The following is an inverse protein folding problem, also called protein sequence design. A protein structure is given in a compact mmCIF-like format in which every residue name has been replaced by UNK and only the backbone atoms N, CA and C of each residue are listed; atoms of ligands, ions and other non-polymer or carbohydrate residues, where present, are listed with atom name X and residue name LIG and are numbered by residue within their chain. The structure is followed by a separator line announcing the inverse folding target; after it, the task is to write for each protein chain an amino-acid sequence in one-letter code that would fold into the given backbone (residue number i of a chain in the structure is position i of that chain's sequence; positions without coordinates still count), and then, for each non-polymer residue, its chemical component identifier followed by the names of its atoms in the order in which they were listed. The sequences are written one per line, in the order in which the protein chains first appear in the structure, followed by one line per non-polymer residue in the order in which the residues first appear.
data_IF_576075516805
#
_entry.id   IF_576075516805
#
_cell.length_a   1.000
_cell.length_b   1.000
_cell.length_c   1.000
_cell.angle_alpha   90.00
_cell.angle_beta   90.00
_cell.angle_gamma   90.00
#
_symmetry.space_group_name_H-M   'P 1'
#
loop_
_entity.id
_entity.type
_entity.pdbx_description
1 polymer ?
#
# COMPACT_ATOMS: atom_id res chain seq x y z
N UNK A 1 24.94 -8.68 24.28
CA UNK A 1 25.56 -8.27 25.47
C UNK A 1 25.36 -7.01 26.14
N UNK A 2 24.56 -6.31 27.09
CA UNK A 2 24.97 -5.22 27.97
C UNK A 2 25.80 -5.59 28.97
N UNK A 3 27.25 -5.73 29.03
CA UNK A 3 28.49 -6.00 29.12
C UNK A 3 29.79 -4.89 29.03
N UNK A 4 29.18 -3.39 29.66
CA UNK A 4 29.99 -2.51 29.20
C UNK A 4 31.46 -3.30 30.36
N UNK A 5 32.68 -3.85 30.05
CA UNK A 5 33.71 -4.37 30.43
C UNK A 5 34.69 -3.48 30.96
N UNK A 6 33.59 -2.82 31.96
CA UNK A 6 34.48 -1.92 32.94
C UNK A 6 33.64 -2.04 33.93
N UNK A 7 34.09 -3.06 34.93
CA UNK A 7 33.40 -3.06 36.76
C UNK A 7 32.16 -1.70 37.25
N UNK A 8 30.45 -2.23 36.33
CA UNK A 8 29.98 -1.68 37.57
C UNK A 8 29.45 -2.89 38.02
N UNK A 9 30.33 -3.69 39.64
CA UNK A 9 29.45 -4.77 40.24
C UNK A 9 28.05 -4.20 40.63
N UNK A 10 27.25 -3.19 39.93
CA UNK A 10 26.28 -2.79 41.24
C UNK A 10 25.18 -2.71 39.99
N UNK A 11 24.11 -3.36 39.48
CA UNK A 11 22.79 -3.21 38.48
C UNK A 11 21.63 -2.89 39.48
N UNK A 12 21.18 -1.29 39.69
CA UNK A 12 19.89 -1.51 40.21
C UNK A 12 18.88 -0.79 39.34
N UNK A 13 17.81 -1.42 39.60
CA UNK A 13 16.61 -1.21 39.31
C UNK A 13 16.39 -1.06 37.33
N UNK A 14 17.29 -2.14 37.14
CA UNK A 14 17.06 -2.42 35.51
C UNK A 14 15.55 -2.92 34.86
N UNK A 15 15.31 -2.12 34.04
CA UNK A 15 14.06 -2.00 33.65
C UNK A 15 14.28 -2.18 31.76
N UNK A 16 13.91 -3.44 31.15
CA UNK A 16 13.54 -3.90 30.15
C UNK A 16 12.49 -4.33 29.69
N UNK A 17 11.40 -2.83 28.91
CA UNK A 17 9.98 -3.34 28.68
C UNK A 17 9.75 -3.00 27.01
N UNK A 18 9.03 -4.02 26.49
CA UNK A 18 8.36 -3.76 25.21
C UNK A 18 9.67 -3.56 24.23
N UNK A 19 10.47 -5.01 24.33
CA UNK A 19 11.55 -5.05 23.27
C UNK A 19 11.24 -6.09 22.60
N UNK A 20 11.74 -5.96 21.13
CA UNK A 20 12.21 -7.70 20.55
C UNK A 20 13.72 -7.61 20.10
N UNK A 21 13.64 -8.67 20.79
CA UNK A 21 15.33 -9.15 20.68
C UNK A 21 15.26 -10.28 20.12
N UNK A 22 16.16 -10.52 18.85
CA UNK A 22 16.15 -11.44 18.00
C UNK A 22 17.14 -11.96 17.25
N UNK A 23 18.16 -13.23 17.52
CA UNK A 23 19.22 -13.93 17.77
C UNK A 23 19.19 -13.73 15.53
N UNK A 24 20.38 -13.05 15.06
CA UNK A 24 20.43 -12.87 13.98
C UNK A 24 20.90 -14.28 13.07
N UNK A 25 19.92 -14.34 12.15
CA UNK A 25 19.74 -15.54 11.19
C UNK A 25 21.17 -16.53 10.84
N UNK A 26 21.94 -17.46 11.42
CA UNK A 26 22.89 -18.05 11.17
C UNK A 26 23.86 -17.86 12.32
N UNK A 27 23.95 -16.84 12.98
CA UNK A 27 25.04 -16.53 13.69
C UNK A 27 24.36 -17.11 15.35
N UNK A 28 23.42 -17.44 15.47
CA UNK A 28 22.46 -17.86 16.50
C UNK A 28 23.40 -17.77 18.04
N UNK A 29 23.50 -16.43 18.51
CA UNK A 29 24.46 -16.56 20.05
C UNK A 29 23.70 -17.14 20.82
N UNK A 30 24.83 -17.87 22.05
CA UNK A 30 24.72 -18.77 22.74
C UNK A 30 23.76 -18.13 24.16
N UNK A 31 23.81 -16.78 24.58
CA UNK A 31 23.31 -16.29 25.57
C UNK A 31 22.27 -14.69 25.06
N UNK A 32 21.15 -14.46 25.31
CA UNK A 32 20.64 -13.09 25.08
C UNK A 32 20.76 -12.27 26.09
N UNK A 33 20.38 -12.24 27.68
CA UNK A 33 20.75 -11.44 28.22
C UNK A 33 21.37 -11.92 29.33
N UNK A 34 22.76 -12.03 29.61
CA UNK A 34 23.80 -12.83 30.23
C UNK A 34 24.22 -11.92 31.83
N UNK A 35 24.52 -12.50 32.65
CA UNK A 35 24.40 -12.22 34.13
C UNK A 35 25.30 -13.43 34.64
N UNK A 36 26.14 -14.22 34.24
CA UNK A 36 26.75 -14.82 34.71
C UNK A 36 27.52 -14.80 35.71
N UNK A 37 28.75 -13.98 35.47
CA UNK A 37 30.54 -13.61 35.54
C UNK A 37 30.54 -12.40 35.63
N UNK A 38 30.25 -11.82 36.63
CA UNK A 38 30.55 -10.66 37.58
C UNK A 38 31.33 -11.16 38.73
N UNK A 39 32.29 -11.34 38.74
CA UNK A 39 32.83 -11.12 39.77
C UNK A 39 32.75 -10.10 41.38
N UNK A 40 31.95 -10.41 42.57
CA UNK A 40 31.23 -9.88 43.39
C UNK A 40 30.57 -8.55 42.88
N UNK A 41 29.81 -8.96 41.72
CA UNK A 41 28.72 -8.11 41.09
C UNK A 41 27.11 -8.12 41.88
N UNK A 42 26.43 -7.20 41.86
CA UNK A 42 24.98 -7.68 42.52
C UNK A 42 23.99 -6.72 41.45
N UNK A 43 22.80 -7.63 41.13
CA UNK A 43 21.73 -7.03 40.80
C UNK A 43 20.40 -6.99 41.62
N UNK A 44 20.14 -6.17 41.96
CA UNK A 44 19.16 -5.34 43.14
C UNK A 44 18.17 -4.91 41.88
N UNK A 45 16.88 -5.29 42.11
CA UNK A 45 15.69 -4.74 41.44
C UNK A 45 15.87 -4.66 39.95
N UNK A 46 15.68 -6.04 39.20
CA UNK A 46 15.35 -6.72 37.92
C UNK A 46 14.26 -6.48 37.23
N UNK A 47 13.41 -5.80 36.55
CA UNK A 47 12.32 -5.61 35.69
C UNK A 47 12.45 -5.84 34.00
N UNK A 48 11.95 -7.37 33.70
CA UNK A 48 11.52 -7.52 32.77
C UNK A 48 10.27 -8.48 31.79
N UNK A 49 9.90 -7.25 31.33
CA UNK A 49 7.93 -7.16 30.64
C UNK A 49 8.20 -7.20 29.24
N UNK A 50 6.89 -7.98 28.98
CA UNK A 50 6.48 -7.47 27.76
C UNK A 50 7.70 -7.38 26.21
N UNK A 51 8.40 -8.26 26.68
CA UNK A 51 9.38 -8.35 25.51
C UNK A 51 9.36 -9.74 24.61
N UNK A 52 9.76 -9.80 23.32
CA UNK A 52 9.93 -10.95 22.55
C UNK A 52 10.88 -11.21 22.15
N UNK A 53 11.07 -12.68 22.22
CA UNK A 53 12.75 -12.98 22.82
C UNK A 53 12.84 -14.48 21.86
N UNK A 54 13.83 -13.98 20.65
CA UNK A 54 14.13 -15.36 19.75
C UNK A 54 15.44 -15.72 19.52
N UNK A 55 15.90 -17.46 19.29
CA UNK A 55 16.65 -18.02 18.59
C UNK A 55 17.87 -18.20 19.57
N UNK A 56 18.45 -18.07 20.37
CA UNK A 56 19.43 -18.55 21.44
C UNK A 56 19.73 -19.49 22.00
N UNK A 57 20.84 -20.00 21.56
CA UNK A 57 21.35 -21.48 21.48
C UNK A 57 21.04 -21.99 23.19
N UNK A 58 21.27 -21.68 24.14
CA UNK A 58 21.25 -21.86 25.50
C UNK A 58 20.31 -21.59 26.15
N UNK A 59 20.15 -19.90 26.75
CA UNK A 59 19.25 -19.36 27.45
C UNK A 59 18.94 -17.85 26.49
N UNK A 60 17.85 -17.52 26.67
CA UNK A 60 17.38 -16.15 26.36
C UNK A 60 17.90 -14.99 27.69
N UNK A 61 17.54 -15.41 28.97
CA UNK A 61 18.00 -15.02 30.13
C UNK A 61 18.67 -15.90 30.84
N UNK A 62 20.17 -15.61 30.97
CA UNK A 62 21.38 -16.52 31.90
C UNK A 62 21.46 -15.79 33.01
N UNK A 63 21.54 -16.80 34.15
CA UNK A 63 21.52 -15.94 35.73
C UNK A 63 23.18 -16.43 36.52
N UNK A 64 23.64 -16.28 37.13
CA UNK A 64 25.07 -16.49 38.11
C UNK A 64 25.04 -17.57 37.90
N UNK A 65 26.40 -17.86 38.00
CA UNK A 65 27.02 -18.98 37.77
C UNK A 65 27.50 -19.03 39.63
N UNK A 66 27.11 -18.28 40.23
CA UNK A 66 27.74 -17.78 42.05
C UNK A 66 28.43 -16.85 41.57
N UNK A 67 28.60 -15.95 41.33
CA UNK A 67 29.60 -14.69 40.92
C UNK A 67 28.70 -13.83 41.43
N UNK A 68 27.73 -13.79 40.70
CA UNK A 68 26.42 -12.39 41.07
C UNK A 68 25.13 -13.06 41.54
N UNK A 69 25.11 -11.58 42.79
CA UNK A 69 24.29 -11.50 43.23
C UNK A 69 22.74 -11.21 42.90
N UNK A 70 22.08 -12.18 42.54
CA UNK A 70 20.59 -11.37 42.04
C UNK A 70 19.62 -11.46 42.93
N UNK A 71 18.36 -9.99 43.28
CA UNK A 71 17.64 -9.68 44.29
C UNK A 71 16.41 -9.15 43.44
N UNK A 72 15.27 -9.30 44.22
CA UNK A 72 14.22 -8.34 43.72
C UNK A 72 14.00 -8.31 42.04
N UNK A 73 13.91 -9.19 41.32
CA UNK A 73 13.85 -10.23 39.63
C UNK A 73 12.26 -10.41 39.51
N UNK A 74 11.86 -9.65 38.86
CA UNK A 74 10.82 -9.72 37.92
C UNK A 74 10.22 -10.38 36.64
N UNK A 75 10.65 -11.03 36.33
CA UNK A 75 10.49 -11.56 34.65
C UNK A 75 9.17 -12.37 34.34
N UNK A 76 8.25 -11.21 33.83
CA UNK A 76 6.81 -11.69 33.39
C UNK A 76 6.48 -11.22 32.02
N UNK A 77 5.18 -11.63 31.43
CA UNK A 77 4.85 -11.27 30.30
C UNK A 77 5.52 -11.47 28.86
N UNK A 78 6.93 -11.95 29.45
CA UNK A 78 7.52 -12.22 27.76
C UNK A 78 7.15 -13.32 27.07
N UNK A 79 7.67 -13.21 25.65
CA UNK A 79 7.47 -14.16 24.83
C UNK A 79 8.65 -14.50 24.46
N UNK A 80 8.73 -15.87 25.14
CA UNK A 80 9.87 -16.26 24.22
C UNK A 80 10.24 -17.91 23.76
N UNK A 81 10.43 -17.40 22.31
CA UNK A 81 10.64 -19.03 21.52
C UNK A 81 11.36 -19.35 20.88
N UNK A 82 11.96 -20.54 20.49
CA UNK A 82 13.00 -20.84 19.87
C UNK A 82 14.40 -20.41 20.70
N UNK A 83 14.37 -20.94 22.06
CA UNK A 83 15.66 -20.60 22.45
C UNK A 83 15.56 -21.74 23.50
N UNK A 84 17.14 -22.24 23.77
CA UNK A 84 17.16 -23.43 24.74
C UNK A 84 17.05 -23.02 26.04
N UNK A 85 17.37 -23.83 26.86
CA UNK A 85 16.27 -24.14 28.02
C UNK A 85 15.04 -23.85 28.31
N UNK A 86 14.23 -24.61 27.39
CA UNK A 86 12.64 -24.58 27.36
C UNK A 86 12.09 -23.28 26.62
N UNK A 87 12.68 -22.49 26.41
CA UNK A 87 12.30 -20.70 26.56
C UNK A 87 12.53 -20.44 28.08
N UNK A 88 12.26 -20.77 28.90
CA UNK A 88 12.84 -20.61 29.91
C UNK A 88 14.25 -19.81 30.53
N UNK A 89 14.04 -18.91 31.66
CA UNK A 89 15.44 -18.16 31.66
C UNK A 89 16.14 -19.41 32.85
N UNK A 90 17.43 -19.45 32.99
CA UNK A 90 18.59 -20.32 33.32
C UNK A 90 19.04 -19.71 34.21
N UNK A 91 19.05 -19.93 35.72
CA UNK A 91 19.93 -19.73 36.71
C UNK A 91 20.60 -21.23 37.40
N UNK A 92 21.95 -21.21 37.09
CA UNK A 92 22.26 -22.00 37.35
C UNK A 92 22.94 -22.44 38.76
N UNK A 93 22.97 -21.44 39.71
CA UNK A 93 23.03 -21.00 40.98
C UNK A 93 21.87 -21.42 41.87
N UNK A 94 20.49 -21.55 40.97
CA UNK A 94 19.23 -21.40 41.96
C UNK A 94 18.46 -20.15 41.43
N UNK A 95 17.49 -20.15 41.83
CA UNK A 95 16.84 -18.16 41.85
C UNK A 95 17.42 -17.71 42.56
N UNK A 96 16.90 -16.35 41.71
CA UNK A 96 17.25 -15.08 42.31
C UNK A 96 16.74 -14.91 44.04
N UNK A 97 16.74 -14.07 44.43
CA UNK A 97 16.24 -13.99 45.93
C UNK A 97 14.62 -13.10 45.57
N UNK A 98 13.84 -13.13 46.13
CA UNK A 98 12.33 -12.57 45.78
C UNK A 98 12.10 -12.62 44.32
N UNK A 99 12.31 -13.89 43.59
CA UNK A 99 12.20 -14.24 41.78
C UNK A 99 10.97 -14.37 41.43
N UNK A 100 10.26 -13.55 40.81
CA UNK A 100 9.01 -13.43 40.37
C UNK A 100 9.56 -13.49 38.83
N UNK A 101 8.43 -14.81 38.63
CA UNK A 101 8.41 -15.60 36.88
C UNK A 101 7.09 -15.86 36.89
N UNK A 102 6.54 -15.20 35.47
CA UNK A 102 5.55 -15.53 34.88
C UNK A 102 5.03 -15.06 33.61
N UNK A 103 6.16 -16.30 32.79
CA UNK A 103 5.86 -16.35 31.46
C UNK A 103 4.48 -17.24 30.63
N UNK A 104 3.99 -17.30 30.01
CA UNK A 104 2.66 -17.42 29.42
C UNK A 104 2.29 -17.77 28.00
N UNK A 105 3.52 -17.85 27.08
CA UNK A 105 2.83 -17.45 25.42
C UNK A 105 4.18 -18.58 24.74
N UNK A 106 3.07 -19.37 23.96
CA UNK A 106 3.51 -20.23 23.69
C UNK A 106 3.27 -19.67 22.36
N UNK A 107 3.27 -19.10 21.74
CA UNK A 107 2.21 -18.60 20.53
C UNK A 107 3.36 -17.49 19.88
N UNK A 108 3.71 -18.35 18.33
CA UNK A 108 4.51 -17.12 17.44
C UNK A 108 4.23 -16.04 17.23
N UNK A 109 5.05 -15.19 17.36
CA UNK A 109 4.90 -13.71 17.25
C UNK A 109 4.74 -13.93 15.37
N UNK A 110 3.89 -12.96 14.85
CA UNK A 110 3.92 -12.27 13.25
C UNK A 110 4.34 -10.92 12.83
N UNK A 111 5.88 -11.39 12.63
CA UNK A 111 6.75 -10.41 12.39
C UNK A 111 6.31 -9.28 10.66
N UNK A 112 6.09 -8.32 10.63
CA UNK A 112 6.27 -7.89 9.01
C UNK A 112 7.08 -8.32 8.33
N UNK A 113 8.12 -8.55 8.90
CA UNK A 113 9.27 -8.81 7.93
C UNK A 113 10.59 -9.78 8.54
N UNK A 114 11.40 -9.93 8.08
CA UNK A 114 12.67 -10.54 9.03
C UNK A 114 13.84 -9.14 9.37
N UNK A 115 13.30 -8.17 8.62
CA UNK A 115 14.20 -6.98 8.50
C UNK A 115 13.12 -5.99 9.32
N UNK A 116 12.10 -6.14 9.84
CA UNK A 116 11.07 -5.55 10.26
C UNK A 116 10.07 -6.29 11.19
N UNK A 117 10.78 -6.27 12.31
CA UNK A 117 10.51 -6.82 13.60
C UNK A 117 8.67 -6.34 14.14
N UNK A 118 8.30 -5.57 13.64
CA UNK A 118 7.06 -4.87 14.46
C UNK A 118 6.02 -6.14 13.65
N UNK A 119 4.90 -5.85 14.38
CA UNK A 119 3.91 -7.23 14.95
C UNK A 119 3.01 -6.78 13.76
N UNK A 120 2.91 -7.95 12.98
CA UNK A 120 1.80 -7.71 12.00
C UNK A 120 0.83 -8.07 12.65
N UNK A 121 -0.76 -7.09 12.07
CA UNK A 121 -2.18 -7.07 13.00
C UNK A 121 -3.21 -8.03 13.16
N UNK A 122 -2.61 -9.55 12.57
CA UNK A 122 -3.01 -10.47 13.21
C UNK A 122 -1.94 -11.51 14.10
N UNK A 123 -0.71 -10.91 14.29
CA UNK A 123 0.04 -11.53 15.64
C UNK A 123 -0.56 -11.76 16.71
N UNK A 124 -0.37 -12.73 17.23
CA UNK A 124 -1.12 -13.20 18.66
C UNK A 124 -1.13 -12.81 19.95
N UNK A 125 0.22 -11.71 19.32
CA UNK A 125 1.26 -10.69 20.52
C UNK A 125 0.39 -9.21 20.16
N UNK A 126 -0.49 -9.31 19.25
CA UNK A 126 -1.23 -7.85 19.31
C UNK A 126 -1.99 -7.67 21.15
N UNK A 127 -2.01 -6.55 21.93
CA UNK A 127 -2.45 -6.44 22.36
C UNK A 127 -2.33 -7.69 23.97
N UNK A 128 -1.48 -8.31 24.12
CA UNK A 128 -1.06 -9.27 24.67
C UNK A 128 -0.23 -9.00 25.97
N UNK A 129 0.17 -7.45 25.97
CA UNK A 129 1.41 -7.28 26.82
C UNK A 129 0.43 -6.98 28.09
N UNK A 130 0.78 -6.40 29.39
CA UNK A 130 0.72 -5.88 30.85
C UNK A 130 1.01 -4.49 30.91
N UNK A 131 0.26 -3.50 31.26
CA UNK A 131 0.78 -1.90 31.59
C UNK A 131 1.69 -2.10 32.71
N UNK A 132 2.69 -1.60 32.10
CA UNK A 132 4.01 -1.40 32.99
C UNK A 132 4.07 0.29 33.43
N UNK A 133 3.50 1.05 33.14
CA UNK A 133 3.02 2.31 33.05
C UNK A 133 3.62 3.13 32.14
N UNK A 134 3.61 2.77 30.90
CA UNK A 134 4.55 3.36 29.50
C UNK A 134 3.19 4.20 29.31
N UNK A 135 3.54 5.14 28.31
CA UNK A 135 2.81 5.88 27.69
C UNK A 135 2.52 5.22 26.44
N UNK A 136 0.93 4.75 25.97
CA UNK A 136 0.96 4.11 25.09
C UNK A 136 -0.39 4.67 24.25
N UNK A 137 -0.45 4.53 23.21
CA UNK A 137 -1.51 4.79 22.39
C UNK A 137 -2.26 3.34 21.09
N UNK A 138 -3.21 3.47 21.73
CA UNK A 138 -4.04 1.78 21.72
C UNK A 138 -4.94 1.53 22.17
N UNK A 139 -5.46 -0.11 22.12
CA UNK A 139 -6.41 -0.40 22.88
C UNK A 139 -5.81 -1.45 24.01
N UNK A 140 -4.89 -1.91 24.19
CA UNK A 140 -4.02 -2.59 25.17
C UNK A 140 -2.64 -2.32 25.17
N UNK A 141 -1.74 -3.06 26.28
CA UNK A 141 -0.29 -3.25 25.99
C UNK A 141 -0.15 -4.09 25.76
N UNK A 142 1.13 -4.17 24.86
CA UNK A 142 1.48 -4.90 23.80
C UNK A 142 3.21 -5.83 24.30
N UNK A 143 3.00 -6.73 23.52
CA UNK A 143 4.35 -7.67 23.09
C UNK A 143 5.18 -6.87 22.27
N UNK A 144 6.63 -6.60 22.62
CA UNK A 144 7.76 -6.21 22.13
C UNK A 144 8.09 -4.89 21.78
N UNK A 145 8.62 -4.48 20.84
CA UNK A 145 9.28 -3.36 20.52
C UNK A 145 8.12 -2.02 19.75
N UNK A 146 7.39 -2.65 19.11
CA UNK A 146 6.45 -1.43 18.55
C UNK A 146 5.06 -2.76 17.94
N UNK A 147 3.98 -2.49 18.39
CA UNK A 147 3.13 -2.61 17.37
C UNK A 147 3.03 -2.57 15.85
N UNK A 148 2.69 -2.92 15.16
CA UNK A 148 1.99 -2.23 13.70
C UNK A 148 1.49 -0.42 14.69
N UNK A 149 2.44 0.29 14.32
CA UNK A 149 2.21 1.83 14.60
C UNK A 149 0.93 1.90 14.56
N UNK A 150 0.00 2.54 15.53
CA UNK A 150 -0.93 3.46 15.18
C UNK A 150 -1.36 4.11 14.01
N UNK A 151 -0.43 4.64 13.38
CA UNK A 151 -0.75 4.68 11.90
C UNK A 151 -0.63 3.50 11.43
N UNK A 152 -2.10 2.63 11.43
CA UNK A 152 -2.73 1.76 10.56
C UNK A 152 -1.79 2.51 9.03
N UNK A 153 -1.02 1.11 8.62
CA UNK A 153 -0.52 1.62 7.10
C UNK A 153 -2.27 0.87 6.58
N UNK A 154 -2.26 2.28 5.96
CA UNK A 154 -3.56 2.44 5.02
C UNK A 154 -3.69 1.21 3.81
N UNK A 155 -4.68 1.31 3.25
CA UNK A 155 -5.29 0.22 2.62
C UNK A 155 -4.03 -0.19 1.87
N UNK A 156 -3.46 -0.69 1.05
CA UNK A 156 -2.13 -0.89 -0.24
C UNK A 156 -2.71 -0.52 -1.02
N UNK A 157 -2.69 0.26 -1.62
CA UNK A 157 -3.81 0.16 -2.87
C UNK A 157 -2.68 -0.17 -4.06
N UNK A 158 -2.53 -0.91 -4.76
CA UNK A 158 -1.45 -1.39 -5.62
C UNK A 158 -2.10 -0.70 -7.34
N UNK A 159 -3.02 -0.74 -7.56
CA UNK A 159 -3.38 0.16 -8.73
C UNK A 159 -4.72 0.50 -8.80
N UNK A 160 -4.92 1.23 -9.25
CA UNK A 160 -6.20 1.98 -9.67
C UNK A 160 -6.50 2.84 -11.01
N UNK A 161 -7.40 2.44 -11.90
CA UNK A 161 -7.45 2.93 -13.14
C UNK A 161 -9.26 3.35 -13.27
N UNK A 162 -9.32 3.75 -14.29
CA UNK A 162 -10.47 4.28 -14.80
C UNK A 162 -10.60 4.48 -16.21
N UNK A 163 -11.51 3.52 -16.85
CA UNK A 163 -12.15 3.33 -18.94
C UNK A 163 -13.48 3.97 -18.98
N UNK A 164 -13.66 4.41 -19.81
CA UNK A 164 -14.76 5.00 -20.50
C UNK A 164 -15.87 3.53 -21.30
N UNK A 165 -16.96 3.35 -21.27
CA UNK A 165 -17.56 2.24 -21.86
C UNK A 165 -19.10 2.48 -21.99
N UNK A 166 -19.30 2.92 -22.73
CA UNK A 166 -20.83 2.79 -23.21
C UNK A 166 -21.76 4.11 -22.46
N UNK A 167 -20.88 5.20 -22.64
CA UNK A 167 -21.43 6.65 -21.78
C UNK A 167 -21.20 6.04 -20.23
N UNK A 168 -20.64 5.08 -19.67
CA UNK A 168 -20.74 4.79 -18.17
C UNK A 168 -18.86 5.37 -18.22
N UNK A 169 -18.35 4.93 -17.31
CA UNK A 169 -16.66 5.29 -16.29
C UNK A 169 -17.13 4.01 -15.42
N UNK A 170 -16.20 3.45 -16.10
CA UNK A 170 -16.04 1.68 -15.17
C UNK A 170 -14.35 2.10 -14.31
N UNK A 171 -14.67 2.41 -13.12
CA UNK A 171 -13.45 2.38 -12.36
C UNK A 171 -13.25 1.01 -11.70
N UNK A 172 -11.71 0.73 -11.63
CA UNK A 172 -11.27 -0.43 -11.19
C UNK A 172 -9.86 -0.12 -10.10
N UNK A 173 -10.15 -1.35 -9.22
CA UNK A 173 -9.06 -1.03 -8.65
C UNK A 173 -8.64 -2.63 -7.39
N UNK A 174 -7.41 -2.41 -7.18
CA UNK A 174 -6.92 -3.76 -6.02
C UNK A 174 -6.58 -3.23 -4.53
N UNK A 175 -6.13 -4.01 -4.08
CA UNK A 175 -5.70 -3.74 -2.53
C UNK A 175 -4.55 -4.80 -2.60
N UNK A 176 -3.13 -4.48 -2.05
CA UNK A 176 -2.34 -5.80 -1.74
C UNK A 176 -2.89 -6.47 -0.21
N UNK A 177 -3.21 -5.79 0.62
CA UNK A 177 -4.07 -5.89 1.56
C UNK A 177 -4.86 -5.18 2.41
N UNK A 178 -5.55 -5.04 3.42
CA UNK A 178 -6.53 -4.08 4.37
C UNK A 178 -6.77 -4.69 5.55
N UNK A 179 -6.23 -3.62 6.33
CA UNK A 179 -6.45 -3.41 7.89
C UNK A 179 -7.06 -2.70 8.44
N UNK A 180 -7.90 -2.59 9.66
CA UNK A 180 -8.62 -1.78 9.72
C UNK A 180 -9.36 -1.18 8.55
N UNK A 181 -10.00 -1.41 7.39
CA UNK A 181 -10.56 -0.46 6.35
C UNK A 181 -11.58 -0.36 6.49
N UNK A 182 -12.74 0.63 6.48
CA UNK A 182 -13.85 0.72 6.35
C UNK A 182 -14.54 0.68 5.50
N UNK A 183 -14.57 1.37 4.32
CA UNK A 183 -14.36 1.81 2.93
C UNK A 183 -13.44 2.76 2.40
N UNK A 184 -14.22 2.61 0.48
CA UNK A 184 -13.65 3.39 -0.15
C UNK A 184 -14.71 4.49 -0.61
N UNK A 185 -14.45 5.81 -0.78
CA UNK A 185 -15.53 6.73 -1.16
C UNK A 185 -14.76 7.13 -2.49
N UNK A 186 -15.42 6.94 -3.50
CA UNK A 186 -15.44 7.30 -5.19
C UNK A 186 -15.64 9.19 -5.08
N UNK A 187 -14.80 9.78 -5.30
CA UNK A 187 -14.73 10.85 -5.92
C UNK A 187 -14.77 11.57 -7.50
N UNK A 188 -15.57 12.39 -7.68
CA UNK A 188 -15.46 12.88 -9.09
C UNK A 188 -15.20 14.20 -9.23
N UNK A 189 -14.33 14.72 -9.91
CA UNK A 189 -14.31 16.57 -10.71
C UNK A 189 -14.13 16.38 -11.84
N UNK A 190 -14.42 17.38 -12.01
CA UNK A 190 -14.70 17.86 -13.86
C UNK A 190 -13.63 18.85 -13.97
N UNK A 191 -12.96 19.52 -12.43
CA UNK A 191 -11.87 20.66 -13.06
C UNK A 191 -10.83 20.05 -12.58
N UNK A 192 -10.70 19.00 -11.94
CA UNK A 192 -9.36 18.49 -11.15
C UNK A 192 -8.94 19.02 -9.98
N UNK A 193 -10.08 19.90 -9.36
CA UNK A 193 -10.10 20.55 -8.45
C UNK A 193 -11.16 20.24 -7.59
N UNK A 194 -12.50 20.92 -7.70
CA UNK A 194 -13.14 20.45 -6.79
C UNK A 194 -13.75 19.03 -6.84
N UNK A 195 -13.30 17.98 -5.44
CA UNK A 195 -14.14 16.76 -5.53
C UNK A 195 -15.52 16.34 -5.34
N UNK A 196 -16.19 15.81 -5.68
CA UNK A 196 -17.38 15.13 -4.92
C UNK A 196 -17.70 13.89 -4.81
N UNK A 197 -18.34 12.89 -3.98
CA UNK A 197 -18.51 11.48 -3.44
C UNK A 197 -19.38 11.58 -4.85
N UNK A 198 -19.52 10.35 -5.05
CA UNK A 198 -20.42 9.72 -6.27
C UNK A 198 -20.55 8.51 -5.76
N UNK A 199 -20.09 8.08 -4.94
CA UNK A 199 -20.56 6.22 -4.34
C UNK A 199 -19.11 5.62 -3.42
N UNK A 200 -19.57 4.92 -2.30
CA UNK A 200 -19.14 4.18 -1.90
C UNK A 200 -19.24 2.57 -1.85
N UNK A 201 -17.96 2.14 -1.58
CA UNK A 201 -17.62 0.54 -1.87
C UNK A 201 -16.79 0.28 -0.29
N UNK A 202 -17.50 -0.86 0.47
CA UNK A 202 -16.87 -1.28 1.41
C UNK A 202 -15.89 -2.08 1.46
N UNK A 203 -15.12 -1.71 1.95
CA UNK A 203 -13.86 -2.43 2.47
C UNK A 203 -13.80 -3.88 2.69
N UNK A 204 -12.80 -4.70 3.07
CA UNK A 204 -12.79 -6.66 3.23
C UNK A 204 -12.81 -6.13 4.84
N UNK A 205 -12.66 -4.72 5.49
CA UNK A 205 -12.56 -4.83 6.79
C UNK A 205 -10.87 -5.02 7.49
N UNK A 206 -10.33 -6.35 6.74
CA UNK A 206 -8.95 -7.10 7.12
C UNK A 206 -9.04 -8.06 5.52
N UNK A 207 -7.94 -7.90 5.47
CA UNK A 207 -7.22 -8.95 4.33
C UNK A 207 -5.78 -8.84 4.59
N UNK A 208 -5.16 -10.40 4.16
CA UNK A 208 -3.93 -10.22 3.96
C UNK A 208 -3.39 -11.04 2.25
N UNK A 209 -4.38 -10.85 1.40
CA UNK A 209 -4.74 -10.95 0.16
C UNK A 209 -5.21 -10.28 -0.68
N UNK A 210 -4.54 -9.59 -2.13
CA UNK A 210 -5.26 -9.01 -2.94
C UNK A 210 -6.62 -9.30 -3.29
N UNK A 211 -7.79 -8.17 -2.69
CA UNK A 211 -8.51 -7.86 -3.01
C UNK A 211 -9.09 -6.55 -4.14
N UNK A 212 -9.89 -7.36 -4.79
CA UNK A 212 -10.84 -6.62 -6.54
C UNK A 212 -11.50 -6.19 -6.43
N UNK A 213 -12.05 -4.54 -6.61
CA UNK A 213 -13.06 -3.76 -6.51
C UNK A 213 -13.49 -2.98 -7.81
N UNK A 214 -15.05 -2.50 -7.66
CA UNK A 214 -15.28 -2.22 -9.35
C UNK A 214 -16.23 -1.44 -8.57
N UNK A 215 -16.15 0.03 -9.29
CA UNK A 215 -17.04 0.96 -9.31
C UNK A 215 -17.28 1.27 -11.06
N UNK A 216 -19.26 1.95 -11.41
CA UNK A 216 -19.65 2.46 -12.54
C UNK A 216 -20.10 3.47 -12.00
N UNK A 217 -19.35 4.44 -13.03
CA UNK A 217 -20.19 6.07 -12.77
C UNK A 217 -20.87 5.72 -14.24
N UNK A 218 -22.17 5.50 -14.02
CA UNK A 218 -23.44 5.44 -14.85
C UNK A 218 -23.46 6.92 -15.28
N UNK A 219 -23.87 7.70 -14.98
CA UNK A 219 -23.75 9.56 -15.11
C UNK A 219 -22.20 10.39 -15.44
N UNK A 220 -21.31 9.86 -16.10
CA UNK A 220 -20.17 10.86 -16.09
C UNK A 220 -20.51 12.37 -16.80
N UNK A 221 -19.58 13.29 -16.41
CA UNK A 221 -19.75 14.28 -17.00
C UNK A 221 -19.22 14.67 -18.56
N UNK A 222 -19.77 15.03 -19.36
CA UNK A 222 -19.12 15.47 -20.75
C UNK A 222 -17.67 16.02 -20.22
N UNK A 223 -16.97 15.48 -21.14
CA UNK A 223 -15.44 16.15 -21.63
C UNK A 223 -14.50 15.46 -20.26
N UNK A 224 -13.68 16.07 -20.18
CA UNK A 224 -12.52 15.50 -18.74
C UNK A 224 -13.41 15.23 -17.15
N UNK A 225 -13.67 13.98 -17.12
CA UNK A 225 -13.55 13.07 -15.59
C UNK A 225 -12.15 13.01 -14.84
N UNK A 226 -12.36 13.80 -13.39
CA UNK A 226 -11.35 12.98 -12.80
C UNK A 226 -11.52 12.14 -11.65
N UNK A 227 -10.86 11.09 -11.28
CA UNK A 227 -11.21 10.22 -10.61
C UNK A 227 -10.33 9.69 -9.18
N UNK A 228 -10.45 9.93 -7.82
CA UNK A 228 -10.05 9.38 -6.70
C UNK A 228 -10.54 8.46 -5.83
N UNK A 229 -9.75 7.63 -4.91
CA UNK A 229 -10.70 6.94 -3.99
C UNK A 229 -9.94 7.66 -2.80
N UNK A 230 -10.84 7.96 -1.72
CA UNK A 230 -10.68 8.13 -0.72
C UNK A 230 -10.66 6.93 0.58
N UNK A 231 -10.18 6.34 0.59
CA UNK A 231 -9.71 5.30 1.64
C UNK A 231 -9.77 5.26 2.88
N UNK A 232 -11.07 5.13 3.53
CA UNK A 232 -11.29 5.72 5.03
C UNK A 232 -11.10 4.24 5.82
N UNK A 233 -10.72 4.41 6.51
CA UNK A 233 -10.14 3.30 8.45
C UNK A 233 -11.17 3.43 9.27
N UNK A 234 -11.64 2.12 10.13
CA UNK A 234 -12.63 2.13 10.78
C UNK A 234 -12.29 3.31 11.92
N UNK A 235 -11.44 3.95 11.89
CA UNK A 235 -10.76 4.89 12.68
C UNK A 235 -11.30 6.38 12.45
N UNK A 236 -11.74 6.22 10.98
CA UNK A 236 -11.90 7.61 10.42
C UNK A 236 -10.91 8.16 9.96
N UNK A 237 -9.80 7.76 10.03
CA UNK A 237 -8.44 8.13 9.05
C UNK A 237 -8.86 7.97 7.69
N UNK A 238 -8.25 8.61 6.95
CA UNK A 238 -8.19 8.67 5.74
C UNK A 238 -7.35 8.63 4.86
N UNK A 239 -7.00 8.01 3.24
CA UNK A 239 -5.83 8.96 2.68
C UNK A 239 -6.59 8.57 0.87
N UNK A 240 -5.83 9.07 0.13
CA UNK A 240 -6.40 9.90 -1.49
C UNK A 240 -5.52 8.34 -2.26
N UNK A 241 -5.99 8.00 -3.21
CA UNK A 241 -5.11 7.23 -4.44
C UNK A 241 -4.58 8.54 -5.08
N UNK A 242 -3.76 8.39 -6.43
CA UNK A 242 -3.86 8.61 -7.34
C UNK A 242 -4.71 9.25 -8.17
N UNK A 243 -4.49 10.43 -8.48
CA UNK A 243 -5.97 10.52 -9.70
C UNK A 243 -5.87 9.85 -10.82
N UNK A 244 -6.67 9.33 -11.43
CA UNK A 244 -6.76 9.17 -12.73
C UNK A 244 -7.78 9.91 -13.70
N UNK A 245 -7.78 9.68 -14.77
CA UNK A 245 -8.60 10.65 -15.82
C UNK A 245 -9.10 10.02 -16.94
N UNK A 246 -10.48 10.13 -17.09
CA UNK A 246 -11.24 9.59 -18.52
C UNK A 246 -11.88 10.94 -19.09
N UNK A 247 -11.84 11.25 -20.38
CA UNK A 247 -12.70 11.64 -21.34
C UNK A 247 -13.58 11.13 -21.94
N UNK A 248 -14.67 11.42 -21.04
CA UNK A 248 -16.15 11.46 -22.30
C UNK A 248 -16.13 12.37 -22.85
N UNK A 249 -17.21 11.71 -24.20
CA UNK A 249 -17.94 12.60 -24.96
C UNK A 249 -19.18 12.02 -25.62
N UNK A 250 -19.59 12.67 -24.85
CA UNK A 250 -21.20 12.45 -24.58
C UNK A 250 -22.02 13.15 -25.76
N UNK A 251 -22.70 12.78 -26.36
CA UNK A 251 -23.77 12.92 -27.31
C UNK A 251 -22.80 13.74 -28.52
N UNK A 252 -21.59 12.94 -28.88
CA UNK A 252 -20.76 12.99 -30.31
C UNK A 252 -21.39 12.78 -31.71
N UNK A 253 -21.90 13.61 -32.02
CA UNK A 253 -22.60 13.12 -33.50
C UNK A 253 -21.43 12.78 -34.37
N UNK A 254 -20.34 13.18 -34.28
CA UNK A 254 -19.32 12.42 -35.22
C UNK A 254 -18.43 11.88 -34.38
N UNK A 255 -17.26 10.64 -34.67
CA UNK A 255 -16.31 9.90 -34.44
C UNK A 255 -15.81 9.30 -35.23
N UNK A 256 -14.20 9.19 -35.60
CA UNK A 256 -13.65 8.39 -36.43
C UNK A 256 -13.77 6.53 -36.21
N UNK A 257 -14.11 5.67 -37.05
CA UNK A 257 -13.89 4.29 -36.48
C UNK A 257 -12.34 4.11 -36.97
N UNK A 258 -11.85 4.29 -38.37
CA UNK A 258 -10.97 3.72 -38.79
C UNK A 258 -9.99 5.10 -39.86
N UNK A 259 -8.61 5.01 -39.79
CA UNK A 259 -8.30 5.92 -40.00
C UNK A 259 -6.75 5.54 -41.06
N UNK A 260 -6.54 5.28 -42.33
CA UNK A 260 -5.46 4.99 -43.16
C UNK A 260 -4.44 6.38 -43.85
N UNK A 261 -3.52 6.53 -43.61
CA UNK A 261 -3.37 7.43 -44.95
C UNK A 261 -2.00 6.56 -45.20
N UNK A 262 -2.48 6.68 -46.80
CA UNK A 262 -1.62 5.55 -47.93
C UNK A 262 -0.55 6.60 -48.97
N UNK A 263 0.75 5.94 -48.61
CA UNK A 263 1.71 7.14 -49.21
C UNK A 263 1.81 6.87 -50.43
N UNK A 264 2.05 5.32 -50.53
CA UNK A 264 2.14 4.33 -51.37
C UNK A 264 0.87 4.57 -53.17
N UNK A 265 0.32 4.56 -52.33
CA UNK A 265 -1.34 4.92 -53.22
C UNK A 265 -1.86 6.54 -53.32
N UNK A 266 -1.38 7.20 -52.60
CA UNK A 266 -1.61 9.07 -52.59
C UNK A 266 -3.09 9.08 -52.38
N UNK A 267 -3.37 8.30 -51.59
CA UNK A 267 -4.96 8.18 -51.02
C UNK A 267 -5.47 8.24 -49.13
N UNK A 268 -5.88 8.85 -48.69
CA UNK A 268 -6.83 8.69 -47.38
C UNK A 268 -7.82 8.17 -47.57
N UNK A 269 -7.85 6.73 -46.78
CA UNK A 269 -8.83 5.95 -46.31
C UNK A 269 -9.63 6.00 -44.84
N UNK A 270 -10.66 6.66 -44.31
CA UNK A 270 -11.05 7.49 -43.23
C UNK A 270 -12.74 6.60 -43.18
N UNK A 271 -13.01 6.40 -42.26
CA UNK A 271 -14.44 5.63 -41.55
C UNK A 271 -14.79 6.64 -40.98
N UNK A 272 -16.00 7.47 -40.75
CA UNK A 272 -16.62 8.71 -39.74
C UNK A 272 -17.76 7.16 -39.46
N UNK A 273 -18.11 7.53 -38.39
CA UNK A 273 -19.90 7.19 -37.88
C UNK A 273 -20.08 8.73 -37.29
N UNK A 274 -21.45 9.12 -38.22
CA UNK A 274 -22.18 10.34 -37.73
C UNK A 274 -23.53 10.00 -36.89
N UNK A 275 -24.04 10.72 -36.17
CA UNK A 275 -25.24 10.24 -35.71
C UNK A 275 -26.88 10.94 -36.81
N UNK A 276 -26.07 11.62 -37.36
CA UNK A 276 -27.31 12.40 -38.21
C UNK A 276 -27.06 12.95 -39.46
N UNK A 277 -27.43 13.35 -40.66
CA UNK A 277 -27.22 14.01 -41.67
C UNK A 277 -26.59 15.68 -41.19
N UNK A 278 -25.09 15.67 -42.22
CA UNK A 278 -24.70 17.09 -41.72
C UNK A 278 -23.93 17.26 -42.25
N UNK A 279 -23.09 18.75 -42.80
CA UNK A 279 -22.17 19.09 -43.46
C UNK A 279 -21.15 18.48 -42.67
N UNK A 280 -19.82 18.52 -43.21
CA UNK A 280 -18.38 18.22 -42.13
C UNK A 280 -17.40 18.89 -43.17
N UNK A 281 -16.14 19.51 -42.60
CA UNK A 281 -15.24 19.38 -43.07
C UNK A 281 -13.66 19.26 -42.54
N UNK A 282 -13.43 17.96 -43.43
CA UNK A 282 -12.14 17.26 -43.01
C UNK A 282 -10.77 17.46 -43.69
N UNK A 283 -10.33 17.47 -42.75
CA UNK A 283 -8.17 18.08 -42.82
C UNK A 283 -7.34 17.08 -42.15
N UNK A 284 -6.55 17.26 -43.10
CA UNK A 284 -5.12 16.27 -42.40
C UNK A 284 -4.35 17.36 -42.66
N UNK A 285 -3.33 16.94 -41.43
CA UNK A 285 -2.74 18.34 -41.32
C UNK A 285 -1.39 17.18 -40.32
N UNK A 286 -0.08 17.98 -40.91
CA UNK A 286 0.83 17.16 -40.27
C UNK A 286 1.36 17.84 -39.38
N UNK A 287 2.47 17.46 -38.43
CA UNK A 287 2.73 17.68 -36.90
C UNK A 287 3.37 19.29 -37.12
N UNK A 288 3.56 19.36 -37.77
CA UNK A 288 3.92 21.23 -38.34
C UNK A 288 2.65 22.01 -38.30
N UNK A 289 1.76 21.83 -38.72
CA UNK A 289 0.66 22.52 -38.47
C UNK A 289 0.49 22.46 -40.22
N UNK A 290 1.15 22.12 -40.92
CA UNK A 290 0.62 22.40 -42.94
C UNK A 290 -0.70 21.18 -42.85
N UNK A 291 -1.42 22.08 -43.54
CA UNK A 291 -2.51 21.57 -44.59
C UNK A 291 -2.26 20.38 -45.46
N UNK A 292 -2.52 19.33 -45.53
CA UNK A 292 -2.12 18.72 -45.96
C UNK A 292 -3.57 18.27 -47.25
N UNK A 293 -4.99 18.14 -46.88
CA UNK A 293 -6.17 18.12 -47.44
C UNK A 293 -6.86 19.24 -46.33
N UNK A 294 -7.81 19.24 -47.21
CA UNK A 294 -9.07 20.27 -46.62
C UNK A 294 -10.13 19.89 -47.73
N UNK A 295 -11.40 19.33 -47.03
CA UNK A 295 -12.49 19.34 -48.59
C UNK A 295 -13.67 19.35 -47.26
N UNK A 296 -15.01 19.82 -48.17
CA UNK A 296 -15.66 19.11 -47.51
C UNK A 296 -16.48 17.79 -47.36
N UNK A 297 -17.39 17.59 -46.57
CA UNK A 297 -18.08 15.71 -46.90
C UNK A 297 -19.57 16.42 -46.28
N UNK A 298 -20.18 15.33 -46.41
CA UNK A 298 -21.86 15.58 -46.40
C UNK A 298 -21.57 13.95 -45.97
N UNK A 299 -21.86 13.91 -44.59
CA UNK A 299 -21.72 12.82 -43.47
C UNK A 299 -23.49 12.05 -43.35
N UNK A 300 -23.73 11.04 -43.79
CA UNK A 300 -24.88 10.35 -43.67
C UNK A 300 -25.06 9.56 -42.28
N UNK A 301 -26.33 9.60 -41.59
CA UNK A 301 -26.73 8.65 -40.54
C UNK A 301 -26.38 7.47 -40.81
N UNK A 302 -25.16 6.92 -39.67
CA UNK A 302 -24.52 5.84 -39.38
C UNK A 302 -23.22 6.00 -40.08
N UNK A 303 -22.46 4.66 -40.55
CA UNK A 303 -20.89 4.94 -41.22
C UNK A 303 -20.72 5.10 -42.31
N UNK A 304 -20.00 6.37 -42.63
CA UNK A 304 -19.49 6.85 -43.64
C UNK A 304 -17.95 6.22 -44.45
N UNK A 305 -18.05 5.93 -45.45
CA UNK A 305 -16.59 5.76 -45.80
C UNK A 305 -16.24 6.87 -47.06
N UNK A 306 -15.19 7.57 -46.26
CA UNK A 306 -14.23 8.68 -47.07
C UNK A 306 -12.95 8.29 -47.81
N UNK A 307 -13.07 8.22 -49.39
CA UNK A 307 -11.35 8.17 -49.62
C UNK A 307 -11.63 9.77 -50.43
N UNK A 308 -10.09 10.17 -50.10
CA UNK A 308 -9.45 11.02 -50.72
C UNK A 308 -8.52 11.20 -51.30
N UNK A 309 -7.89 11.42 -52.52
CA UNK A 309 -6.52 11.94 -52.74
C UNK A 309 -5.80 12.57 -51.88
N UNK A 310 -4.65 12.02 -51.49
CA UNK A 310 -3.60 13.28 -51.33
C UNK A 310 -2.73 12.98 -51.98
N UNK A 311 -1.38 14.26 -51.61
CA UNK A 311 -0.47 14.85 -52.21
C UNK A 311 0.28 13.25 -51.51
N UNK A 312 1.34 12.85 -51.93
CA UNK A 312 3.01 12.32 -51.23
C UNK A 312 2.96 12.64 -50.34
N UNK A 313 2.89 12.70 -48.87
CA UNK A 313 3.25 12.45 -47.74
C UNK A 313 4.68 12.33 -47.45
N UNK A 314 5.41 12.29 -46.32
CA UNK A 314 6.12 11.69 -45.82
C UNK A 314 5.93 11.17 -44.50
N UNK A 315 6.40 9.92 -44.55
CA UNK A 315 6.68 9.27 -42.59
C UNK A 315 6.51 10.31 -41.94
N UNK A 316 5.52 10.08 -41.27
CA UNK A 316 5.15 10.79 -39.89
C UNK A 316 4.09 11.00 -39.36
N UNK A 317 3.44 11.64 -38.16
CA UNK A 317 2.38 11.77 -37.78
C UNK A 317 1.81 12.75 -38.43
N UNK A 318 0.26 12.53 -38.31
CA UNK A 318 -0.70 13.55 -38.83
C UNK A 318 -1.84 13.52 -38.30
N UNK A 319 -2.25 14.19 -38.05
CA UNK A 319 -3.65 14.55 -37.36
C UNK A 319 -5.07 14.68 -38.44
N UNK A 320 -6.00 13.95 -38.22
CA UNK A 320 -7.14 13.78 -39.33
C UNK A 320 -8.17 14.57 -38.22
N UNK A 321 -8.69 15.81 -38.89
CA UNK A 321 -9.40 16.31 -37.98
C UNK A 321 -10.53 16.63 -39.09
N UNK A 322 -12.05 16.47 -37.92
CA UNK A 322 -13.53 16.68 -38.51
C UNK A 322 -14.27 17.54 -37.83
N UNK A 323 -14.85 18.73 -38.99
CA UNK A 323 -15.57 19.94 -38.18
C UNK A 323 -16.80 20.10 -38.71
N UNK A 324 -18.05 20.08 -37.73
CA UNK A 324 -18.97 20.54 -38.24
C UNK A 324 -19.60 21.47 -37.57
N UNK A 325 -20.72 21.95 -37.74
CA UNK A 325 -21.20 23.44 -36.98
C UNK A 325 -21.33 23.00 -35.88
N UNK A 326 -21.13 21.66 -34.82
CA UNK A 326 -21.32 22.12 -33.54
C UNK A 326 -20.57 20.96 -32.61
N UNK A 327 -19.54 21.33 -33.71
CA UNK A 327 -18.20 19.81 -33.06
C UNK A 327 -17.16 20.01 -34.12
N UNK A 328 -15.76 19.43 -33.38
CA UNK A 328 -15.02 19.37 -33.99
C UNK A 328 -14.23 17.93 -32.94
N UNK A 329 -13.63 16.61 -33.89
CA UNK A 329 -13.00 15.78 -33.64
C UNK A 329 -11.54 15.46 -33.90
N UNK A 330 -10.39 14.98 -33.95
CA UNK A 330 -9.49 14.91 -33.82
C UNK A 330 -9.31 13.30 -33.83
N UNK A 331 -8.24 13.01 -34.80
CA UNK A 331 -7.59 11.62 -34.91
C UNK A 331 -6.00 11.32 -35.57
N UNK A 332 -5.22 11.16 -34.58
CA UNK A 332 -3.46 10.95 -34.75
C UNK A 332 -3.69 9.51 -35.03
N UNK A 333 -2.89 9.78 -36.61
CA UNK A 333 -2.06 7.93 -37.25
C UNK A 333 -0.81 8.50 -37.91
N UNK A 334 -0.19 7.19 -37.68
CA UNK A 334 1.00 7.30 -38.04
C UNK A 334 1.04 7.10 -39.93
N UNK A 335 1.96 8.20 -40.70
CA UNK A 335 1.62 7.43 -42.61
C UNK A 335 3.19 6.33 -42.75
N UNK A 336 2.23 4.90 -43.33
CA UNK A 336 3.46 4.51 -43.89
C UNK A 336 3.68 4.54 -45.15
#
# INVERSE_FOLDING_TARGET
MISEGTDDPYIRNLTIYNNTVVAKAGDAPWIGLDFTSQPNGSCDGLYIRNNIVQGFQDAWLKGSNGATNITNAVVTHNDAIGNGSSNTPSWPSGNPTNYTYNNNRTVNPLFVSTTNFALQAVSPLIDAGINVGLPYTGTAPDGGYKEFGTGALPILLVDFTAKESNGSNILNWNTASEINSDHFNIERSTDGRNYYSIGRVNASGFSSTEVKYSFTDVSPADGKNFYRLVMTDRDGSFEYSKIVAVTNRKNQSISFGYVNLSNGTGSANITINSSKMQPANLSIIDATGRIILNTPVHLQAGTNNVIKNIPSISNGVYYVRLFTTDETVVNSTISH
#
